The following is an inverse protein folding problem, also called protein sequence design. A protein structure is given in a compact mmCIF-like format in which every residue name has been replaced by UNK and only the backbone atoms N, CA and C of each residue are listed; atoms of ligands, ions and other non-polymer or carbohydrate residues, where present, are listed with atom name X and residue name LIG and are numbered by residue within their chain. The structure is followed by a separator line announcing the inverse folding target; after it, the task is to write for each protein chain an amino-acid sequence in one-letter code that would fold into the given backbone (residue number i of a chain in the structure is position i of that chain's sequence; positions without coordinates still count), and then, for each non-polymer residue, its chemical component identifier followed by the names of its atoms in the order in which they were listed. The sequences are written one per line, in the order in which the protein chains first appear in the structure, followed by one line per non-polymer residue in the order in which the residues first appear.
data_IF_583371027213
#
_entry.id   IF_583371027213
#
_cell.length_a   1.000
_cell.length_b   1.000
_cell.length_c   1.000
_cell.angle_alpha   90.00
_cell.angle_beta   90.00
_cell.angle_gamma   90.00
#
_symmetry.space_group_name_H-M   'P 1'
#
loop_
_entity.id
_entity.type
_entity.pdbx_description
1 polymer ?
#
# COMPACT_ATOMS: atom_id res chain seq x y z
N UNK A 1 25.93 -8.56 7.36
CA UNK A 1 25.05 -10.23 6.91
C UNK A 1 26.43 -11.33 6.52
N UNK A 2 27.05 -11.81 6.97
CA UNK A 2 27.78 -13.25 7.01
C UNK A 2 27.40 -14.00 5.74
N UNK A 3 28.07 -13.85 4.72
CA UNK A 3 27.93 -14.60 3.19
C UNK A 3 28.21 -16.37 3.46
N UNK A 4 28.04 -16.52 4.58
CA UNK A 4 27.99 -17.97 4.69
C UNK A 4 27.40 -19.06 5.43
N UNK A 5 26.36 -18.18 5.67
CA UNK A 5 24.98 -19.27 6.27
C UNK A 5 24.20 -18.79 5.22
N UNK A 6 23.50 -19.94 4.38
CA UNK A 6 22.25 -19.93 3.44
C UNK A 6 21.10 -19.72 4.37
N UNK A 7 20.81 -19.17 5.25
CA UNK A 7 19.88 -18.97 5.92
C UNK A 7 18.10 -19.50 5.48
N UNK A 8 17.93 -19.81 4.24
CA UNK A 8 16.98 -20.25 3.46
C UNK A 8 17.18 -21.82 3.35
N UNK A 9 18.08 -22.28 3.02
CA UNK A 9 18.19 -24.37 2.87
C UNK A 9 17.80 -24.42 4.72
N UNK A 10 17.93 -23.77 5.61
CA UNK A 10 17.71 -24.12 6.72
C UNK A 10 16.13 -23.86 7.02
N UNK A 11 15.17 -23.64 6.33
CA UNK A 11 13.60 -23.52 6.30
C UNK A 11 13.42 -23.97 5.15
N UNK A 12 14.52 -24.86 3.97
CA UNK A 12 14.16 -26.09 3.19
C UNK A 12 13.43 -25.25 2.02
N UNK A 13 13.15 -23.95 1.58
CA UNK A 13 13.03 -23.56 0.57
C UNK A 13 13.95 -23.38 -1.19
N UNK A 14 13.51 -24.19 -1.87
CA UNK A 14 13.79 -23.60 -3.14
C UNK A 14 14.03 -22.30 -3.73
N UNK A 15 14.16 -21.58 -3.42
CA UNK A 15 13.86 -20.05 -4.24
C UNK A 15 13.55 -19.63 -5.18
N UNK A 16 13.83 -20.62 -6.57
CA UNK A 16 13.77 -20.69 -8.16
C UNK A 16 12.95 -21.60 -8.62
N UNK A 17 12.09 -21.77 -7.68
CA UNK A 17 10.74 -22.71 -7.85
C UNK A 17 9.71 -22.39 -7.13
N UNK A 18 9.07 -21.45 -8.13
CA UNK A 18 7.80 -20.96 -7.40
C UNK A 18 6.75 -21.96 -6.79
N UNK A 19 6.56 -23.11 -6.78
CA UNK A 19 5.91 -23.77 -6.94
C UNK A 19 6.15 -24.90 -5.58
N UNK A 20 7.53 -24.52 -4.93
CA UNK A 20 7.86 -25.06 -3.67
C UNK A 20 7.16 -24.23 -2.62
N UNK A 21 5.99 -24.57 -2.26
CA UNK A 21 5.49 -23.82 -1.17
C UNK A 21 5.45 -24.94 0.33
N UNK A 22 6.33 -25.54 0.26
CA UNK A 22 6.16 -26.31 1.33
C UNK A 22 7.12 -25.87 2.61
N UNK A 23 7.67 -24.70 2.44
CA UNK A 23 8.65 -24.02 3.57
C UNK A 23 7.99 -23.19 4.47
N UNK A 24 9.08 -22.56 5.62
CA UNK A 24 8.96 -21.87 6.19
C UNK A 24 8.10 -22.05 7.52
N UNK A 25 7.10 -21.24 7.96
CA UNK A 25 6.53 -21.49 9.54
C UNK A 25 5.55 -20.67 9.92
N UNK A 26 4.16 -21.05 10.23
CA UNK A 26 2.80 -20.87 10.24
C UNK A 26 2.84 -20.29 11.72
N UNK A 27 4.36 -20.01 12.82
CA UNK A 27 4.57 -18.96 14.01
C UNK A 27 4.90 -17.59 13.30
N UNK A 28 4.21 -16.33 13.42
CA UNK A 28 4.72 -15.43 13.31
C UNK A 28 5.53 -14.93 14.31
N UNK A 29 6.57 -14.58 13.99
CA UNK A 29 7.96 -14.18 14.26
C UNK A 29 8.24 -14.32 16.16
N UNK A 30 9.37 -14.77 15.59
CA UNK A 30 9.57 -15.54 17.71
C UNK A 30 10.07 -14.29 18.27
N UNK A 31 10.28 -13.19 17.79
CA UNK A 31 10.69 -12.36 18.60
C UNK A 31 9.68 -10.97 17.68
N UNK A 32 8.81 -10.25 18.99
CA UNK A 32 7.52 -9.90 18.75
C UNK A 32 8.12 -8.37 18.19
N UNK A 33 9.32 -7.83 18.54
CA UNK A 33 9.86 -6.74 18.25
C UNK A 33 10.30 -6.26 17.19
N UNK A 34 10.52 -7.71 16.30
CA UNK A 34 10.93 -7.05 14.67
C UNK A 34 9.30 -6.88 14.04
N UNK A 35 8.58 -7.14 14.53
CA UNK A 35 7.25 -7.04 13.83
C UNK A 35 6.62 -5.89 14.01
N UNK A 36 7.53 -4.59 14.88
CA UNK A 36 7.04 -3.33 15.25
C UNK A 36 6.26 -2.22 13.81
N UNK A 37 6.88 -2.24 12.37
CA UNK A 37 6.48 -1.97 11.45
C UNK A 37 5.07 -2.45 11.21
N UNK A 38 5.07 -3.93 10.54
CA UNK A 38 3.61 -4.50 10.58
C UNK A 38 2.80 -4.18 11.54
N UNK A 39 3.30 -4.42 13.00
CA UNK A 39 1.94 -4.30 14.36
C UNK A 39 1.52 -2.36 13.62
N UNK A 40 2.51 -1.34 13.43
CA UNK A 40 2.29 -0.13 13.43
C UNK A 40 1.28 0.72 11.92
N UNK A 41 1.52 -0.41 10.74
CA UNK A 41 0.92 -0.44 9.57
C UNK A 41 -0.45 -0.90 9.90
N UNK A 42 -0.42 -2.06 10.64
CA UNK A 42 -1.88 -2.79 10.89
C UNK A 42 -2.99 -1.72 11.89
N UNK A 43 -2.02 -0.99 12.83
CA UNK A 43 -3.05 -0.13 13.63
C UNK A 43 -3.83 0.33 12.78
N UNK A 44 -3.27 1.28 12.12
CA UNK A 44 -3.56 2.47 11.36
C UNK A 44 -5.15 1.99 10.77
N UNK A 45 -5.79 0.54 10.40
CA UNK A 45 -6.30 -0.05 9.36
C UNK A 45 -7.11 -0.11 10.73
N UNK A 46 -6.97 -1.46 11.72
CA UNK A 46 -7.64 -2.23 12.35
C UNK A 46 -7.76 -2.02 13.79
N UNK A 47 -7.19 -0.88 14.32
CA UNK A 47 -6.70 -0.83 15.80
C UNK A 47 -8.38 -0.96 16.42
N UNK A 48 -8.89 -1.14 17.26
CA UNK A 48 -10.47 -1.26 18.51
C UNK A 48 -9.97 -0.09 18.50
N UNK A 49 -11.56 0.45 17.73
CA UNK A 49 -11.94 1.58 18.35
C UNK A 49 -12.61 1.60 19.34
N UNK A 50 -12.51 2.95 20.50
CA UNK A 50 -13.08 3.48 21.14
C UNK A 50 -12.96 2.36 22.63
N UNK A 51 -11.95 1.87 22.82
CA UNK A 51 -11.35 1.24 23.85
C UNK A 51 -10.64 1.63 24.77
N UNK A 52 -10.23 3.12 24.97
CA UNK A 52 -9.48 4.03 25.39
C UNK A 52 -8.23 3.39 25.63
N UNK A 53 -7.59 3.28 24.46
CA UNK A 53 -6.32 2.87 24.24
C UNK A 53 -5.52 3.10 23.06
N UNK A 54 -4.41 3.39 23.39
CA UNK A 54 -3.56 3.39 21.92
C UNK A 54 -4.24 4.65 21.29
N UNK A 55 -4.77 4.03 20.13
CA UNK A 55 -5.02 4.83 18.40
C UNK A 55 -6.61 4.03 18.50
N UNK A 56 -7.33 5.25 17.57
CA UNK A 56 -8.65 4.23 16.87
C UNK A 56 -8.37 3.90 15.13
N UNK A 57 -8.29 2.63 14.71
CA UNK A 57 -8.01 1.99 13.47
C UNK A 57 -9.12 3.22 12.84
N UNK A 58 -8.96 2.74 11.48
CA UNK A 58 -10.30 3.24 10.24
C UNK A 58 -11.38 2.65 10.64
N UNK A 59 -11.45 1.54 10.83
CA UNK A 59 -12.70 0.57 11.00
C UNK A 59 -12.86 -0.47 11.50
N UNK A 60 -13.15 -1.00 13.04
CA UNK A 60 -14.07 -2.12 13.43
C UNK A 60 -14.53 -2.96 12.31
N UNK A 61 -15.15 -3.59 11.31
CA UNK A 61 -15.08 -3.94 10.54
C UNK A 61 -14.54 -4.67 9.31
N UNK A 62 -12.68 -4.54 9.93
CA UNK A 62 -12.06 -4.71 9.43
C UNK A 62 -11.28 -5.91 9.69
N UNK A 63 -11.62 -7.26 9.60
CA UNK A 63 -10.48 -8.42 10.01
C UNK A 63 -9.21 -8.35 8.82
N UNK A 64 -8.35 -8.86 10.16
CA UNK A 64 -7.01 -9.02 9.21
C UNK A 64 -6.07 -10.29 9.38
N UNK A 65 -5.81 -10.65 7.81
CA UNK A 65 -4.64 -11.71 7.63
C UNK A 65 -3.59 -11.43 8.12
N UNK A 66 -2.76 -11.66 8.75
CA UNK A 66 -1.33 -11.25 9.15
C UNK A 66 -0.24 -12.49 8.23
N UNK A 67 0.18 -11.68 6.70
CA UNK A 67 1.36 -13.06 5.97
C UNK A 67 2.57 -12.19 6.14
N UNK A 68 3.31 -12.85 6.84
CA UNK A 68 4.47 -12.80 6.89
C UNK A 68 5.53 -13.27 6.13
N UNK A 69 6.65 -12.11 5.44
CA UNK A 69 7.10 -12.98 4.28
C UNK A 69 8.49 -12.26 4.38
N UNK A 70 9.21 -12.01 5.49
CA UNK A 70 10.44 -11.23 5.93
C UNK A 70 10.28 -10.80 7.41
N UNK A 71 11.35 -10.82 8.09
CA UNK A 71 11.36 -11.10 9.28
C UNK A 71 12.40 -9.48 9.46
N UNK A 72 13.43 -9.64 8.42
CA UNK A 72 14.30 -8.93 9.19
C UNK A 72 14.59 -8.65 7.38
N UNK A 73 15.34 -6.97 6.91
CA UNK A 73 15.56 -7.10 5.61
C UNK A 73 14.65 -7.62 4.22
N UNK A 74 15.43 -7.88 3.34
CA UNK A 74 14.28 -8.05 1.54
C UNK A 74 13.57 -9.08 1.74
N UNK A 75 12.96 -8.86 1.06
CA UNK A 75 11.85 -10.39 0.93
C UNK A 75 12.22 -10.52 -1.04
N UNK A 76 11.99 -12.17 -0.89
CA UNK A 76 12.31 -12.51 -1.97
C UNK A 76 10.92 -12.54 -3.60
N UNK A 77 11.04 -12.46 -4.64
CA UNK A 77 9.70 -12.39 -5.52
C UNK A 77 8.80 -13.21 -5.55
N UNK A 78 9.34 -14.59 -4.74
CA UNK A 78 8.30 -15.93 -4.38
C UNK A 78 7.73 -15.75 -3.38
N UNK A 79 8.47 -15.41 -1.96
CA UNK A 79 7.65 -14.96 -1.31
C UNK A 79 6.19 -13.99 -1.63
N UNK A 80 6.42 -12.68 -1.75
CA UNK A 80 5.83 -11.87 -2.14
C UNK A 80 4.33 -12.45 -3.10
N UNK A 81 4.96 -13.14 -4.19
CA UNK A 81 3.71 -13.73 -5.13
C UNK A 81 3.20 -14.77 -4.62
N UNK A 82 3.60 -15.89 -3.48
CA UNK A 82 2.86 -17.16 -2.64
C UNK A 82 2.20 -16.31 -1.66
N UNK A 83 2.72 -15.28 -1.20
CA UNK A 83 1.99 -14.28 -0.08
C UNK A 83 0.56 -14.21 -0.44
N UNK A 84 0.70 -13.33 -1.80
CA UNK A 84 -0.29 -12.43 -2.41
C UNK A 84 -1.59 -13.41 -2.99
N UNK A 85 -1.14 -14.82 -4.07
CA UNK A 85 -1.76 -16.13 -3.80
C UNK A 85 -2.72 -16.80 -2.56
N UNK A 86 -1.70 -16.84 -1.71
CA UNK A 86 -3.01 -17.21 -0.29
C UNK A 86 -3.44 -16.32 0.19
N UNK A 87 -3.44 -14.83 0.23
CA UNK A 87 -4.26 -13.98 0.82
C UNK A 87 -5.62 -14.00 -0.10
N UNK A 88 -5.60 -14.35 -1.08
CA UNK A 88 -6.53 -13.75 -2.18
C UNK A 88 -7.33 -15.52 -2.35
N UNK A 89 -6.59 -16.45 -2.14
CA UNK A 89 -7.09 -18.08 -2.07
C UNK A 89 -8.26 -18.40 -0.55
N UNK A 90 -7.68 -17.18 0.29
CA UNK A 90 -7.92 -17.12 1.94
C UNK A 90 -8.71 -16.10 1.97
N UNK A 91 -9.88 -15.76 1.13
CA UNK A 91 -10.80 -14.70 1.15
C UNK A 91 -10.25 -13.37 1.43
N UNK A 92 -8.94 -12.94 1.19
CA UNK A 92 -8.51 -11.05 1.62
C UNK A 92 -9.52 -10.34 0.51
N UNK A 93 -10.10 -9.37 0.48
CA UNK A 93 -10.63 -8.34 -0.23
C UNK A 93 -9.86 -7.21 -0.67
N UNK A 94 -8.98 -7.13 0.31
CA UNK A 94 -7.86 -5.84 -0.13
C UNK A 94 -6.38 -6.06 0.33
N UNK A 95 -5.53 -6.21 -0.32
CA UNK A 95 -4.46 -6.46 0.25
C UNK A 95 -3.50 -4.87 0.41
N UNK A 96 -2.79 -4.99 1.65
CA UNK A 96 -2.01 -3.54 1.70
C UNK A 96 -0.64 -4.44 1.75
N UNK A 97 0.21 -3.35 0.44
CA UNK A 97 1.85 -3.95 0.41
C UNK A 97 2.43 -2.38 0.89
N UNK A 98 2.90 -2.28 2.15
CA UNK A 98 4.00 -1.21 2.27
C UNK A 98 5.55 -1.15 2.47
N UNK A 99 5.69 -2.33 1.42
CA UNK A 99 6.65 -1.78 1.23
C UNK A 99 7.00 -1.98 -0.18
N UNK A 100 8.30 -1.34 -0.16
CA UNK A 100 8.94 -1.60 -1.87
C UNK A 100 10.46 -1.85 -2.14
N UNK A 101 10.81 -2.19 -3.42
CA UNK A 101 11.85 -2.94 -3.35
C UNK A 101 12.25 -2.26 -4.80
N UNK A 102 14.39 -1.81 -4.60
CA UNK A 102 14.84 -1.36 -5.61
C UNK A 102 14.88 -2.68 -7.10
N UNK A 103 14.99 -3.78 -6.92
CA UNK A 103 15.88 -4.72 -7.64
C UNK A 103 14.49 -6.10 -7.66
N UNK A 104 14.22 -6.98 -8.84
CA UNK A 104 13.16 -7.66 -8.90
C UNK A 104 14.06 -8.79 -9.75
N UNK A 105 14.55 -9.86 -9.04
CA UNK A 105 15.06 -11.20 -9.98
C UNK A 105 13.53 -12.06 -10.84
N UNK A 106 12.67 -12.11 -10.26
CA UNK A 106 11.97 -13.00 -11.08
C UNK A 106 9.88 -11.94 -10.83
N UNK A 107 10.17 -10.74 -11.54
CA UNK A 107 9.70 -9.43 -11.39
C UNK A 107 7.75 -10.81 -11.66
N UNK A 108 8.01 -11.17 -13.21
CA UNK A 108 7.12 -11.94 -13.71
C UNK A 108 6.00 -12.70 -12.89
N UNK A 109 6.68 -13.40 -11.66
CA UNK A 109 5.93 -14.37 -10.33
C UNK A 109 5.53 -13.05 -9.60
N UNK A 110 5.43 -11.67 -9.53
CA UNK A 110 4.60 -11.23 -8.57
C UNK A 110 3.46 -10.60 -9.66
N UNK A 111 3.76 -10.02 -10.84
CA UNK A 111 3.10 -9.62 -11.91
C UNK A 111 1.88 -10.29 -11.90
N UNK A 112 2.34 -11.78 -12.30
CA UNK A 112 1.03 -12.92 -12.27
C UNK A 112 0.27 -13.10 -11.06
N UNK A 113 0.97 -12.92 -9.78
CA UNK A 113 -0.19 -12.85 -8.50
C UNK A 113 -0.41 -11.42 -7.94
N UNK A 114 -0.23 -10.46 -8.79
CA UNK A 114 -0.70 -9.13 -8.77
C UNK A 114 -2.44 -9.19 -9.93
N UNK A 115 -2.15 -9.73 -11.24
CA UNK A 115 -2.86 -10.21 -12.08
C UNK A 115 -4.03 -11.32 -11.50
N UNK A 116 -3.74 -12.22 -10.72
CA UNK A 116 -4.17 -13.25 -10.05
C UNK A 116 -5.24 -12.47 -9.40
N UNK A 117 -4.92 -11.61 -8.32
CA UNK A 117 -5.53 -10.54 -7.31
C UNK A 117 -6.72 -9.87 -8.17
N UNK A 118 -6.22 -9.63 -9.22
CA UNK A 118 -7.05 -8.63 -10.29
C UNK A 118 -8.24 -9.32 -10.77
N UNK A 119 -8.07 -10.61 -11.09
CA UNK A 119 -9.09 -11.83 -11.51
C UNK A 119 -10.18 -12.19 -10.40
N UNK A 120 -9.39 -11.83 -9.52
CA UNK A 120 -10.68 -12.74 -8.34
C UNK A 120 -10.83 -11.57 -7.22
N UNK A 121 -10.80 -10.12 -8.14
CA UNK A 121 -11.81 -8.87 -7.67
C UNK A 121 -11.02 -8.51 -6.11
N UNK A 122 -9.60 -8.50 -5.58
CA UNK A 122 -9.02 -8.37 -4.63
C UNK A 122 -8.38 -6.95 -4.61
N UNK A 123 -8.53 -5.67 -4.11
CA UNK A 123 -7.87 -4.74 -4.13
C UNK A 123 -6.80 -4.73 -4.10
N UNK A 124 -5.59 -3.72 -4.51
CA UNK A 124 -4.36 -3.78 -3.72
C UNK A 124 -4.06 -2.47 -3.42
N UNK A 125 -3.24 -2.01 -2.61
CA UNK A 125 -2.89 -0.94 -1.84
C UNK A 125 -1.47 -0.90 -1.48
N UNK A 126 -0.66 -0.36 -2.41
CA UNK A 126 0.60 0.01 -2.06
C UNK A 126 1.35 1.55 -2.08
N UNK A 127 1.79 1.15 -0.93
CA UNK A 127 2.95 2.70 -0.39
C UNK A 127 4.11 2.97 -2.18
N UNK A 128 3.89 3.95 -2.29
CA UNK A 128 4.83 4.95 -3.23
C UNK A 128 6.39 4.71 -3.12
N UNK A 129 6.44 4.83 -1.84
CA UNK A 129 8.35 4.28 -1.76
C UNK A 129 8.91 6.10 -0.98
N UNK A 130 9.96 6.22 -0.28
CA UNK A 130 9.99 7.07 0.43
C UNK A 130 11.25 8.08 0.06
N UNK A 131 12.16 7.86 -1.48
CA UNK A 131 13.15 8.22 -1.79
C UNK A 131 13.03 9.45 -2.25
N UNK A 132 12.05 10.54 -2.52
CA UNK A 132 11.68 11.59 -3.04
C UNK A 132 11.72 11.84 -4.98
N UNK A 133 11.55 10.51 -4.93
CA UNK A 133 12.13 9.73 -6.72
C UNK A 133 10.43 10.71 -7.33
N UNK A 134 10.91 11.25 -8.34
CA UNK A 134 9.66 11.31 -9.30
C UNK A 134 9.26 10.20 -10.44
N UNK A 135 8.83 8.84 -10.02
CA UNK A 135 8.13 8.09 -10.77
C UNK A 135 8.14 8.18 -11.98
N UNK A 136 7.30 9.37 -12.97
CA UNK A 136 7.77 9.39 -14.19
C UNK A 136 8.91 9.59 -15.22
N UNK A 137 10.27 9.84 -14.08
CA UNK A 137 11.02 10.07 -15.01
C UNK A 137 11.44 8.82 -15.33
N UNK A 138 12.60 9.01 -16.62
CA UNK A 138 13.06 8.06 -17.26
C UNK A 138 14.06 6.95 -16.12
N UNK A 139 13.93 5.99 -16.65
CA UNK A 139 15.24 4.53 -15.66
C UNK A 139 14.47 4.97 -13.86
N UNK A 140 13.25 5.55 -13.48
CA UNK A 140 12.70 5.55 -12.33
C UNK A 140 11.88 3.97 -12.35
N UNK A 141 11.81 3.45 -13.14
CA UNK A 141 10.69 2.23 -13.52
C UNK A 141 11.46 0.53 -12.65
N UNK A 142 12.90 0.38 -12.93
CA UNK A 142 13.81 -0.21 -11.89
C UNK A 142 13.63 -0.16 -10.50
N UNK A 143 13.57 1.33 -9.82
CA UNK A 143 13.98 1.29 -8.60
C UNK A 143 12.27 1.21 -7.59
N UNK A 144 11.03 0.37 -8.37
CA UNK A 144 10.21 0.77 -7.43
C UNK A 144 8.87 -0.61 -7.48
N UNK A 145 9.46 -1.25 -7.09
CA UNK A 145 8.39 -2.94 -7.27
C UNK A 145 7.75 -3.23 -5.90
N UNK A 146 6.82 -3.82 -5.87
CA UNK A 146 5.94 -3.44 -7.34
C UNK A 146 5.06 -2.80 -7.35
N UNK A 147 5.00 -2.88 -8.81
CA UNK A 147 4.04 -1.80 -9.91
C UNK A 147 2.85 -2.17 -10.48
N UNK A 148 1.97 -1.08 -10.59
CA UNK A 148 0.62 -1.83 -11.72
C UNK A 148 0.98 -1.01 -13.17
N UNK A 149 2.05 -0.72 -13.09
CA UNK A 149 2.52 0.39 -14.75
C UNK A 149 4.14 -0.63 -15.31
N UNK A 150 3.77 -1.10 -16.65
CA UNK A 150 4.88 -1.56 -17.22
C UNK A 150 6.09 -0.45 -17.60
N UNK A 151 7.23 -0.83 -18.49
CA UNK A 151 8.47 0.01 -18.22
C UNK A 151 7.77 1.12 -19.95
N UNK A 152 6.77 0.84 -20.20
CA UNK A 152 6.25 1.91 -21.23
C UNK A 152 4.69 2.77 -20.82
N UNK A 153 4.67 3.14 -19.70
CA UNK A 153 3.75 3.43 -18.83
C UNK A 153 2.30 2.95 -18.83
N UNK A 154 2.20 1.71 -19.46
CA UNK A 154 0.78 0.90 -19.57
C UNK A 154 0.35 0.66 -18.01
N UNK A 155 -0.47 0.65 -17.46
CA UNK A 155 -1.62 0.27 -16.07
C UNK A 155 -1.71 -1.26 -16.87
N UNK A 156 -1.35 -1.84 -16.40
CA UNK A 156 -1.80 -3.58 -16.39
C UNK A 156 -2.47 -4.42 -15.14
N UNK A 157 -2.61 -3.33 -13.92
CA UNK A 157 -2.87 -4.24 -12.67
C UNK A 157 -3.78 -2.96 -12.72
N UNK A 158 -5.60 -3.32 -13.15
CA UNK A 158 -6.27 -1.83 -12.85
C UNK A 158 -6.76 -1.76 -11.28
N UNK A 159 -6.99 -2.91 -10.56
CA UNK A 159 -7.19 -2.67 -9.38
C UNK A 159 -5.85 -2.27 -8.08
N UNK A 160 -4.62 -1.76 -8.93
CA UNK A 160 -3.88 -1.11 -7.75
C UNK A 160 -3.85 0.15 -6.90
N UNK A 161 -3.81 0.26 -6.22
CA UNK A 161 -3.57 1.99 -5.74
C UNK A 161 -2.21 1.94 -5.10
N UNK A 162 -1.58 2.62 -5.66
CA UNK A 162 0.27 3.41 -5.61
C UNK A 162 -0.27 4.86 -4.62
N UNK A 163 0.56 4.87 -3.55
CA UNK A 163 -0.19 6.30 -2.22
C UNK A 163 0.82 6.37 -1.81
N UNK A 164 1.23 7.90 -2.20
CA UNK A 164 2.37 8.67 -1.69
C UNK A 164 1.67 10.01 -0.37
N UNK A 165 2.37 9.97 0.32
CA UNK A 165 2.61 10.59 1.67
C UNK A 165 2.33 11.93 2.14
N UNK A 166 1.61 12.65 2.75
CA UNK A 166 1.36 13.84 2.60
C UNK A 166 1.97 14.02 3.93
N UNK A 167 2.43 15.34 4.78
CA UNK A 167 2.65 15.77 5.97
C UNK A 167 1.18 16.77 6.48
N UNK A 168 1.74 17.33 7.47
CA UNK A 168 0.15 18.38 8.24
C UNK A 168 0.56 19.99 7.71
N UNK A 169 2.25 20.05 6.59
CA UNK A 169 1.96 21.53 7.11
C UNK A 169 1.25 22.23 5.65
N UNK A 170 0.07 23.10 6.17
CA UNK A 170 -0.64 23.30 4.88
C UNK A 170 -0.09 23.84 3.72
N UNK A 171 0.75 24.27 3.56
CA UNK A 171 1.86 24.99 2.48
C UNK A 171 2.96 24.77 1.82
N UNK A 172 3.22 23.01 2.32
CA UNK A 172 3.89 22.40 1.50
C UNK A 172 3.56 20.93 2.08
N UNK A 173 2.29 20.25 1.83
CA UNK A 173 1.72 19.40 2.06
C UNK A 173 2.40 17.97 1.73
N UNK A 174 3.02 17.95 0.17
CA UNK A 174 3.69 16.82 0.06
C UNK A 174 4.88 16.51 0.99
N UNK A 175 4.63 15.34 1.70
CA UNK A 175 5.64 14.70 2.20
C UNK A 175 7.34 15.11 1.67
N UNK A 176 8.47 15.08 2.02
CA UNK A 176 9.50 15.69 1.37
C UNK A 176 10.02 14.61 0.87
N UNK A 177 9.92 13.42 1.50
CA UNK A 177 11.04 12.06 1.30
C UNK A 177 9.86 11.25 0.04
N UNK A 178 8.31 11.87 0.41
CA UNK A 178 7.38 10.94 -0.40
C UNK A 178 7.90 10.86 -2.07
N UNK A 179 7.71 9.44 -2.31
CA UNK A 179 8.11 9.24 -3.95
C UNK A 179 6.64 10.05 -4.36
N UNK A 180 6.31 10.60 -5.87
CA UNK A 180 5.52 10.93 -6.66
C UNK A 180 5.56 10.71 -8.17
N UNK A 181 4.34 11.30 -8.66
CA UNK A 181 4.63 10.90 -10.26
C UNK A 181 2.76 10.84 -10.83
N UNK A 182 2.78 11.93 -11.73
CA UNK A 182 1.65 12.16 -12.41
C UNK A 182 0.72 10.83 -12.98
N UNK A 183 1.81 9.96 -13.64
CA UNK A 183 1.45 8.79 -14.23
C UNK A 183 1.61 7.65 -13.34
N UNK A 184 2.39 7.33 -12.00
CA UNK A 184 2.66 6.44 -11.32
C UNK A 184 1.74 6.40 -9.90
N UNK A 185 2.00 7.08 -9.53
CA UNK A 185 1.21 7.69 -8.10
C UNK A 185 -0.31 7.84 -8.31
N UNK A 186 -1.32 6.77 -8.02
CA UNK A 186 -2.59 7.25 -7.64
C UNK A 186 -3.11 8.33 -7.29
N UNK A 187 -2.64 8.43 -5.97
CA UNK A 187 -3.03 9.44 -4.90
C UNK A 187 -2.17 9.75 -3.60
N UNK A 188 -2.23 10.40 -2.75
CA UNK A 188 -1.73 10.95 -1.44
C UNK A 188 -2.95 10.39 -0.46
N UNK A 189 -2.33 10.08 0.91
CA UNK A 189 -2.66 10.01 2.22
C UNK A 189 -1.93 10.67 3.18
N UNK A 190 -2.38 10.88 4.66
CA UNK A 190 -1.47 11.02 5.77
C UNK A 190 -0.46 10.14 5.85
N UNK A 191 0.61 10.75 5.57
CA UNK A 191 2.30 9.66 6.34
C UNK A 191 2.84 9.98 7.61
N UNK A 192 2.83 11.08 7.65
CA UNK A 192 3.75 12.01 8.97
C UNK A 192 2.62 12.59 9.80
N UNK A 193 3.96 11.84 10.75
CA UNK A 193 3.26 12.25 12.48
C UNK A 193 1.81 11.46 12.69
N UNK A 194 1.72 10.18 12.09
CA UNK A 194 0.63 9.26 12.54
C UNK A 194 0.87 8.56 13.74
N UNK A 195 0.22 8.86 14.87
CA UNK A 195 0.35 7.40 16.18
C UNK A 195 -0.15 6.46 15.53
N UNK A 196 0.73 5.23 16.04
CA UNK A 196 0.69 3.91 15.68
C UNK A 196 0.56 3.35 16.84
N UNK A 197 0.63 2.01 16.71
CA UNK A 197 0.53 1.02 18.28
C UNK A 197 2.10 0.06 18.03
N UNK A 198 2.80 0.11 18.57
CA UNK A 198 3.67 -0.88 18.66
C UNK A 198 3.74 -2.14 19.25
N UNK A 199 4.47 -3.28 19.68
CA UNK A 199 4.98 -4.11 20.38
C UNK A 199 4.41 -4.17 21.49
N UNK A 200 3.75 -4.44 22.33
CA UNK A 200 3.78 -4.92 23.80
C UNK A 200 3.21 -3.53 24.52
N UNK A 201 1.99 -3.08 23.56
CA UNK A 201 0.96 -2.24 24.06
C UNK A 201 1.53 -0.52 24.09
N UNK A 202 2.53 -0.21 23.49
CA UNK A 202 3.51 0.99 23.27
C UNK A 202 2.92 1.90 21.97
N UNK A 203 2.97 2.81 21.99
CA UNK A 203 2.16 3.71 21.11
C UNK A 203 3.57 4.87 20.82
N UNK A 204 3.52 4.76 19.30
CA UNK A 204 4.47 5.73 18.92
C UNK A 204 4.08 6.94 17.76
N UNK A 205 5.18 7.62 17.29
CA UNK A 205 4.68 8.23 15.91
C UNK A 205 5.32 7.86 14.81
N UNK A 206 4.62 6.98 13.32
CA UNK A 206 5.18 6.83 12.07
C UNK A 206 5.23 7.73 11.33
N UNK A 207 5.95 7.81 10.58
CA UNK A 207 6.21 8.17 9.20
C UNK A 207 6.43 7.53 7.80
N UNK A 208 6.11 8.05 6.52
CA UNK A 208 5.97 7.34 5.31
C UNK A 208 5.12 6.93 4.53
N UNK A 209 5.29 6.39 3.04
CA UNK A 209 4.29 5.87 2.70
C UNK A 209 3.61 4.81 3.14
N UNK A 210 4.42 4.19 3.82
CA UNK A 210 4.15 2.76 4.69
C UNK A 210 2.81 3.26 5.73
N UNK A 211 2.81 4.39 6.27
CA UNK A 211 1.34 4.62 6.84
C UNK A 211 0.83 5.70 6.42
N UNK A 212 0.87 6.03 5.02
CA UNK A 212 -0.47 6.40 3.69
C UNK A 212 -1.43 5.46 3.13
N UNK A 213 -0.31 4.34 2.62
CA UNK A 213 -1.25 3.63 2.32
C UNK A 213 -2.14 2.45 3.02
N UNK A 214 -2.04 2.06 4.44
CA UNK A 214 -2.64 1.66 5.19
C UNK A 214 -3.99 2.57 5.58
N UNK A 215 -3.96 3.35 5.82
CA UNK A 215 -5.10 4.74 5.46
C UNK A 215 -6.20 4.23 4.31
N UNK A 216 -5.53 4.52 3.38
CA UNK A 216 -6.18 4.08 1.91
C UNK A 216 -6.75 2.37 2.13
N UNK A 217 -5.73 1.50 2.18
CA UNK A 217 -6.58 0.34 2.52
C UNK A 217 -7.78 0.09 3.36
N UNK A 218 -7.15 0.89 4.76
CA UNK A 218 -8.76 0.73 5.60
C UNK A 218 -9.51 1.48 5.36
N UNK A 219 -9.74 2.68 4.33
CA UNK A 219 -11.45 3.27 3.91
C UNK A 219 -11.35 2.37 2.80
N UNK A 220 -10.74 1.92 1.82
CA UNK A 220 -11.54 0.24 1.13
C UNK A 220 -12.06 -0.31 1.83
N UNK A 221 -11.63 -0.70 2.85
CA UNK A 221 -12.12 -2.04 3.80
C UNK A 221 -13.48 -1.01 4.39
N UNK A 222 -13.53 0.19 5.28
CA UNK A 222 -14.71 0.75 5.61
C UNK A 222 -16.04 0.76 4.53
N UNK A 223 -15.64 1.26 2.91
CA UNK A 223 -16.24 1.34 1.91
C UNK A 223 -17.03 -0.17 1.35
N UNK A 224 -16.21 -0.88 1.60
CA UNK A 224 -16.32 -2.56 1.08
C UNK A 224 -17.63 -2.96 2.12
N UNK A 225 -17.38 -2.50 4.03
CA UNK A 225 -18.08 -2.84 4.39
C UNK A 225 -19.40 -2.84 4.41
N UNK A 226 -19.33 -1.38 4.35
CA UNK A 226 -20.95 -1.42 3.63
C UNK A 226 -21.81 -1.19 2.56
N UNK A 227 -20.63 -1.47 1.52
CA UNK A 227 -21.46 -1.66 -0.09
C UNK A 227 -20.90 -2.97 -0.51
N UNK A 228 -20.92 -3.93 -0.07
CA UNK A 228 -19.75 -5.28 -0.51
C UNK A 228 -20.31 -6.41 -1.78
N UNK A 229 -20.78 -5.49 -2.47
CA UNK A 229 -21.39 -5.78 -3.95
C UNK A 229 -20.26 -4.78 -4.87
N UNK A 230 -19.72 -3.66 -4.68
CA UNK A 230 -18.60 -2.76 -5.11
C UNK A 230 -17.81 -3.78 -5.82
N UNK A 231 -17.02 -3.50 -6.85
CA UNK A 231 -15.70 -4.54 -7.13
C UNK A 231 -14.68 -3.48 -6.74
N UNK A 232 -13.40 -4.38 -6.54
CA UNK A 232 -11.78 -3.30 -5.92
C UNK A 232 -12.21 -2.49 -7.17
N UNK A 233 -12.51 -2.89 -8.48
CA UNK A 233 -12.11 -1.41 -9.04
C UNK A 233 -13.35 -0.31 -8.93
N UNK A 234 -14.25 -0.63 -8.60
CA UNK A 234 -14.74 0.49 -8.25
C UNK A 234 -14.66 0.63 -6.85
N UNK A 235 -14.15 0.25 -6.13
CA UNK A 235 -13.72 1.10 -4.78
C UNK A 235 -12.18 1.55 -5.25
N UNK A 236 -11.40 1.17 -5.89
CA UNK A 236 -10.29 2.42 -6.23
C UNK A 236 -11.03 3.40 -7.18
N UNK A 237 -11.82 3.58 -8.11
CA UNK A 237 -12.35 4.36 -8.91
C UNK A 237 -13.18 5.66 -7.29
N UNK A 238 -13.67 4.51 -7.15
CA UNK A 238 -14.37 5.78 -5.72
C UNK A 238 -13.30 6.62 -4.76
N UNK A 239 -12.04 6.13 -4.32
CA UNK A 239 -11.45 6.32 -3.49
C UNK A 239 -10.93 7.42 -4.27
N UNK A 240 -10.12 7.38 -5.44
CA UNK A 240 -9.37 8.59 -6.25
C UNK A 240 -10.39 9.02 -6.77
N UNK A 241 -11.57 9.35 -6.83
CA UNK A 241 -12.65 10.61 -7.21
C UNK A 241 -13.27 11.43 -6.43
N UNK A 242 -13.38 10.64 -5.18
CA UNK A 242 -13.88 11.36 -4.17
C UNK A 242 -12.82 12.04 -3.47
N UNK A 243 -11.57 11.76 -3.06
CA UNK A 243 -10.78 12.67 -2.62
C UNK A 243 -10.26 14.40 -2.60
N UNK A 244 -9.90 14.73 -1.58
CA UNK A 244 -10.05 16.03 -1.66
C UNK A 244 -8.67 16.77 -2.47
N UNK A 245 -9.52 17.44 -3.37
CA UNK A 245 -8.20 18.21 -3.95
C UNK A 245 -7.57 19.55 -3.13
N UNK A 246 -6.57 19.99 -3.64
CA UNK A 246 -5.33 21.12 -2.63
C UNK A 246 -4.92 22.00 -3.98
N UNK A 247 -5.44 23.38 -4.40
CA UNK A 247 -5.01 24.47 -5.23
C UNK A 247 -3.98 25.12 -4.45
N UNK A 248 -2.91 24.30 -4.33
CA UNK A 248 -1.66 24.93 -3.94
C UNK A 248 -0.21 24.38 -5.09
N UNK A 249 0.49 25.01 -4.97
CA UNK A 249 1.89 24.68 -5.05
C UNK A 249 2.84 24.08 -3.91
N UNK A 250 3.60 23.69 -4.16
CA UNK A 250 4.53 22.95 -3.07
C UNK A 250 6.11 22.44 -4.16
N UNK A 251 7.08 22.59 -3.16
CA UNK A 251 8.28 22.18 -3.41
C UNK A 251 9.01 21.22 -3.62
N UNK A 252 9.34 21.05 -4.84
CA UNK A 252 10.08 19.67 -4.94
C UNK A 252 11.61 19.24 -5.51
N UNK A 253 12.54 19.02 -4.46
CA UNK A 253 13.71 18.97 -4.89
C UNK A 253 13.98 18.35 -5.88
N UNK A 254 14.62 18.25 -6.77
CA UNK A 254 14.90 17.70 -8.52
C UNK A 254 16.15 16.96 -7.86
N UNK A 255 16.57 16.24 -8.56
CA UNK A 255 17.96 15.63 -8.41
C UNK A 255 18.75 16.31 -8.53
N UNK A 256 19.05 17.55 -9.25
CA UNK A 256 20.01 18.57 -9.48
C UNK A 256 20.17 19.25 -7.96
N UNK A 257 19.50 18.93 -6.90
CA UNK A 257 19.09 19.53 -5.66
C UNK A 257 18.81 21.11 -5.83
N UNK A 258 17.93 21.44 -7.04
CA UNK A 258 17.39 22.30 -7.26
C UNK A 258 15.78 21.87 -6.72
N UNK A 259 15.25 23.20 -6.18
CA UNK A 259 13.94 23.25 -6.11
C UNK A 259 12.70 23.78 -7.43
N UNK A 260 12.14 22.80 -7.95
CA UNK A 260 10.86 23.32 -8.37
C UNK A 260 9.20 23.01 -7.63
N UNK A 261 9.37 24.18 -8.41
CA UNK A 261 7.25 25.06 -7.72
C UNK A 261 6.73 24.00 -8.49
N UNK A 262 6.14 22.98 -8.08
CA UNK A 262 5.06 22.13 -8.86
C UNK A 262 3.54 22.57 -8.21
N UNK A 263 2.51 22.42 -9.34
CA UNK A 263 1.28 22.29 -8.45
C UNK A 263 0.92 21.07 -8.05
N UNK A 264 0.22 20.63 -6.34
CA UNK A 264 0.11 19.42 -5.67
C UNK A 264 -0.81 18.54 -7.05
N UNK A 265 -1.52 19.07 -7.59
CA UNK A 265 -2.40 18.01 -8.83
C UNK A 265 -1.50 17.40 -9.65
N UNK A 266 -0.09 17.88 -10.01
CA UNK A 266 0.59 17.07 -10.74
C UNK A 266 1.19 15.84 -10.30
N UNK A 267 1.33 15.67 -8.84
CA UNK A 267 2.21 14.93 -8.56
C UNK A 267 1.51 13.29 -8.46
N UNK A 268 0.44 13.45 -8.65
CA UNK A 268 -0.71 12.12 -8.71
C UNK A 268 -1.54 11.79 -9.43
N UNK A 269 -2.16 10.40 -10.69
CA UNK A 269 -3.37 10.42 -11.24
C UNK A 269 -4.11 11.40 -11.08
N UNK A 270 -4.68 11.34 -9.71
CA UNK A 270 -6.09 12.11 -9.12
C UNK A 270 -5.69 13.52 -8.63
N UNK A 271 -4.17 13.26 -8.13
CA UNK A 271 -4.17 15.15 -7.67
C UNK A 271 -4.85 15.54 -6.37
N UNK A 272 -5.36 14.27 -5.70
CA UNK A 272 -6.40 14.50 -4.67
C UNK A 272 -5.39 13.64 -3.29
N UNK A 273 -5.80 13.86 -2.10
CA UNK A 273 -6.27 13.45 -1.41
C UNK A 273 -7.12 12.15 -0.36
N UNK A 274 -6.75 11.41 -0.10
CA UNK A 274 -8.10 10.22 0.69
C UNK A 274 -9.15 10.83 1.50
N UNK A 275 -10.08 11.07 1.30
CA UNK A 275 -11.07 11.39 2.72
C UNK A 275 -12.20 10.15 2.64
N UNK A 276 -12.22 9.31 3.98
CA UNK A 276 -13.23 8.73 4.25
C UNK A 276 -14.68 8.90 3.89
N UNK A 277 -14.96 10.19 4.28
CA UNK A 277 -16.68 11.08 4.04
C UNK A 277 -17.38 10.95 2.77
N UNK A 278 -16.46 11.45 1.96
CA UNK A 278 -16.78 11.86 0.37
C UNK A 278 -16.35 10.27 -0.08
N UNK A 279 -16.02 9.31 0.28
CA UNK A 279 -16.02 7.97 -0.65
C UNK A 279 -16.94 7.22 -0.04
N UNK A 280 -17.51 7.73 0.81
CA UNK A 280 -19.19 6.56 1.53
C UNK A 280 -20.30 7.54 0.82
N UNK A 281 -20.35 8.68 0.93
CA UNK A 281 -21.19 9.08 0.08
C UNK A 281 -21.28 8.70 -1.69
N UNK A 282 -19.94 8.58 -2.17
CA UNK A 282 -19.71 8.17 -3.68
C UNK A 282 -20.07 6.61 -3.54
N UNK A 283 -19.45 6.63 -2.64
CA UNK A 283 -19.91 4.93 -3.17
C UNK A 283 -21.41 4.48 -2.97
N UNK A 284 -22.22 5.34 -1.49
CA UNK A 284 -23.61 5.03 -2.10
C UNK A 284 -24.45 5.39 -3.11
N UNK A 285 -23.80 6.43 -3.55
CA UNK A 285 -24.50 6.61 -5.35
C UNK A 285 -23.99 5.75 -6.19
N UNK A 286 -22.49 5.21 -6.17
CA UNK A 286 -22.36 3.93 -7.26
C UNK A 286 -23.09 2.85 -6.86
N UNK A 287 -23.45 2.11 -5.94
CA UNK A 287 -24.33 0.86 -5.49
C UNK A 287 -25.84 1.49 -5.81
N UNK A 288 -26.08 2.47 -5.57
CA UNK A 288 -27.54 2.57 -5.93
C UNK A 288 -28.07 2.78 -7.46
N UNK A 289 -26.58 3.24 -8.43
CA UNK A 289 -26.78 3.03 -9.70
C UNK A 289 -27.42 1.33 -10.40
N UNK A 290 -26.33 0.53 -9.57
CA UNK A 290 -25.80 -0.54 -9.63
C UNK A 290 -27.30 -1.67 -9.47
N UNK A 291 -27.77 -1.33 -8.58
CA UNK A 291 -28.92 -1.79 -8.05
C UNK A 291 -30.27 -1.42 -9.28
N UNK A 292 -30.17 -0.39 -9.65
CA UNK A 292 -31.04 0.13 -10.67
C UNK A 292 -31.22 -0.73 -12.38
N UNK A 293 -29.27 -1.15 -12.54
CA UNK A 293 -29.25 -1.93 -13.23
C UNK A 293 -29.45 -3.56 -13.69
N UNK A 294 -29.95 -3.92 -12.45
CA UNK A 294 -29.84 -4.97 -12.29
C UNK A 294 -31.63 -5.44 -11.95
#
# INVERSE_FOLDING_TARGET
MSLTEDSREQVGDDQQNIKDTGYGSNTLGKNVDDLSHDTSVTSIMAALRSNDKGIDGISNAIKIMPLYFSAVGDYTDKDLALAIRYAVDNGAQIINLSHTKDFSMQEKWVDEALLYANENDVLIVGSAGNDNFNLDQEGSFDDHYPDDINEQGEEFIPNFIKVGAINPQANDIKWESSNYGKSFVDLFAPGMFIKVIYPKDKTNYGGGTSCAAPMVAGVAGLVKSYYPKLSALEIKKIIMDSGISYNINVEVEQEDGFKKTIPFSELSKSGKVVNAYNAILMAEEVSKAKEKTN
#
